data_IF_464564758849
#
_entry.id   IF_464564758849
#
_cell.length_a   1.000
_cell.length_b   1.000
_cell.length_c   1.000
_cell.angle_alpha   90.00
_cell.angle_beta   90.00
_cell.angle_gamma   90.00
#
_symmetry.space_group_name_H-M   'P 1'
#
loop_
_entity.id
_entity.type
_entity.pdbx_description
1 polymer ?
#
# COMPACT_ATOMS: atom_id res chain seq x y z
N UNK A 1 -22.05 -9.23 6.03
CA UNK A 1 -23.02 -8.21 5.44
C UNK A 1 -23.44 -8.42 4.06
N UNK A 2 -23.00 -9.32 3.40
CA UNK A 2 -23.47 -9.58 1.98
C UNK A 2 -24.81 -9.44 1.15
N UNK A 3 -25.54 -8.06 0.32
CA UNK A 3 -27.10 -8.03 0.33
C UNK A 3 -27.14 -9.36 -0.43
N UNK A 4 -26.94 -10.20 -0.71
CA UNK A 4 -27.36 -11.67 -1.54
C UNK A 4 -26.95 -13.01 -0.83
N UNK A 5 -26.87 -12.90 0.00
CA UNK A 5 -26.41 -14.02 1.20
C UNK A 5 -27.52 -14.49 1.30
N UNK A 6 -28.09 -15.73 1.70
CA UNK A 6 -28.98 -16.06 1.80
C UNK A 6 -29.21 -15.77 3.45
N UNK A 7 -28.01 -15.94 4.19
CA UNK A 7 -28.18 -15.18 5.79
C UNK A 7 -28.34 -14.06 5.85
N UNK A 8 -28.17 -12.95 4.85
CA UNK A 8 -28.06 -11.68 5.16
C UNK A 8 -28.53 -10.97 6.58
N UNK A 9 -27.28 -10.65 7.60
CA UNK A 9 -27.70 -10.18 8.87
C UNK A 9 -27.70 -8.70 8.38
N UNK A 10 -27.76 -7.63 8.23
CA UNK A 10 -26.88 -6.56 8.02
C UNK A 10 -26.95 -6.00 9.53
N UNK A 11 -27.57 -6.10 10.94
CA UNK A 11 -27.79 -5.85 11.89
C UNK A 11 -26.63 -6.17 12.63
N UNK A 12 -26.53 -7.73 12.09
CA UNK A 12 -25.19 -8.40 13.17
C UNK A 12 -23.94 -7.85 12.29
N UNK A 13 -23.32 -7.39 11.30
CA UNK A 13 -22.38 -7.04 10.72
C UNK A 13 -22.24 -5.63 11.11
N UNK A 14 -23.02 -4.75 11.73
CA UNK A 14 -23.28 -3.72 12.09
C UNK A 14 -22.66 -3.99 13.48
N UNK A 15 -22.72 -4.68 14.04
CA UNK A 15 -22.82 -5.32 15.91
C UNK A 15 -20.97 -5.47 15.36
N UNK A 16 -20.87 -6.51 15.01
CA UNK A 16 -18.97 -6.43 14.56
C UNK A 16 -18.53 -5.26 14.13
N UNK A 17 -18.62 -4.81 12.89
CA UNK A 17 -18.08 -3.95 12.64
C UNK A 17 -17.77 -2.68 13.53
N UNK A 18 -18.41 -2.35 14.50
CA UNK A 18 -18.77 -1.18 15.57
C UNK A 18 -17.90 -1.75 16.81
N UNK A 19 -18.22 -2.75 17.30
CA UNK A 19 -17.35 -3.57 18.18
C UNK A 19 -15.90 -3.44 17.47
N UNK A 20 -15.38 -3.86 16.46
CA UNK A 20 -14.07 -3.70 15.98
C UNK A 20 -13.46 -2.35 15.98
N UNK A 21 -14.37 -1.25 15.72
CA UNK A 21 -13.66 0.27 15.67
C UNK A 21 -13.83 0.53 17.09
N UNK A 22 -14.51 0.29 17.84
CA UNK A 22 -14.60 0.62 19.65
C UNK A 22 -13.31 0.01 20.36
N UNK A 23 -12.56 -1.35 20.06
CA UNK A 23 -11.41 -1.84 20.53
C UNK A 23 -10.73 -1.16 19.46
N UNK A 24 -10.48 -1.04 18.33
CA UNK A 24 -8.86 -0.25 17.86
C UNK A 24 -9.20 1.02 19.06
N UNK A 25 -10.34 1.89 19.02
CA UNK A 25 -9.78 2.79 19.85
C UNK A 25 -9.72 2.57 21.29
N UNK A 26 -9.75 1.83 22.10
CA UNK A 26 -9.80 1.07 23.17
C UNK A 26 -8.20 1.25 23.02
N UNK A 27 -7.68 0.48 22.48
CA UNK A 27 -6.54 -0.21 22.09
C UNK A 27 -5.65 0.92 22.28
N UNK A 28 -5.80 2.50 21.32
CA UNK A 28 -5.14 3.62 20.49
C UNK A 28 -5.01 3.92 22.18
N UNK A 29 -6.12 4.65 22.87
CA UNK A 29 -6.01 4.98 24.18
C UNK A 29 -5.51 4.55 25.09
N UNK A 30 -5.33 2.80 25.20
CA UNK A 30 -4.73 2.50 26.10
C UNK A 30 -2.75 2.51 25.88
N UNK A 31 -2.42 2.67 24.93
CA UNK A 31 -1.48 2.78 24.37
C UNK A 31 -0.91 4.30 24.53
N UNK A 32 -1.32 4.91 24.09
CA UNK A 32 -1.23 6.70 24.60
C UNK A 32 -1.23 7.05 25.80
N UNK A 33 -2.12 6.71 26.81
CA UNK A 33 -2.68 7.01 28.24
C UNK A 33 -1.83 6.20 28.88
N UNK A 34 -2.10 4.71 29.28
CA UNK A 34 -1.20 3.48 29.95
C UNK A 34 0.27 3.68 29.78
N UNK A 35 0.63 3.64 28.65
CA UNK A 35 2.10 2.86 27.91
C UNK A 35 3.09 3.97 27.51
N UNK A 36 2.31 5.46 27.29
CA UNK A 36 2.94 6.55 27.11
C UNK A 36 3.57 6.13 25.64
N UNK A 37 3.30 5.59 24.38
CA UNK A 37 4.04 5.44 23.39
C UNK A 37 3.21 6.15 22.09
N UNK A 38 3.76 6.61 21.44
CA UNK A 38 2.71 7.29 20.25
C UNK A 38 2.21 6.59 19.09
N UNK A 39 1.50 6.65 18.79
CA UNK A 39 0.70 5.72 17.24
C UNK A 39 0.44 6.79 16.75
N UNK A 40 1.66 6.68 15.72
CA UNK A 40 0.99 7.14 14.47
C UNK A 40 0.05 6.71 13.28
N UNK A 41 -0.53 5.11 13.18
CA UNK A 41 -1.27 4.97 12.50
C UNK A 41 -2.01 3.57 13.07
N UNK A 42 -3.07 3.71 12.29
CA UNK A 42 -4.01 2.54 12.76
C UNK A 42 -5.22 2.25 11.20
N UNK A 43 -5.33 0.84 11.23
CA UNK A 43 -6.92 0.37 10.16
C UNK A 43 -7.25 -0.78 9.98
N UNK A 44 -8.00 -0.56 10.92
CA UNK A 44 -9.15 -1.83 10.80
C UNK A 44 -9.23 -2.66 11.96
N UNK A 45 -8.24 -3.70 12.40
CA UNK A 45 -7.06 -4.41 13.56
C UNK A 45 -6.00 -4.33 13.27
N UNK A 46 -4.84 -3.33 12.83
CA UNK A 46 -3.99 -2.83 13.41
C UNK A 46 -3.49 -1.91 13.86
N UNK A 47 -2.63 -1.38 14.41
CA UNK A 47 -1.81 -0.11 15.00
C UNK A 47 -0.75 -0.34 14.51
N UNK A 48 0.25 0.90 14.50
CA UNK A 48 1.49 1.32 14.02
C UNK A 48 1.99 2.16 15.67
N UNK A 49 3.10 2.07 15.83
CA UNK A 49 3.50 2.22 17.09
C UNK A 49 4.65 3.20 16.67
N UNK A 50 5.22 4.58 17.19
CA UNK A 50 6.28 5.26 16.62
C UNK A 50 7.29 4.90 18.19
N UNK A 51 8.16 3.97 18.28
CA UNK A 51 9.19 3.99 19.55
C UNK A 51 10.19 4.60 19.17
N UNK A 52 10.80 5.91 19.16
CA UNK A 52 11.23 6.80 19.34
C UNK A 52 12.82 6.10 19.44
N UNK A 53 13.28 5.00 19.06
CA UNK A 53 14.47 3.81 19.34
C UNK A 53 15.13 3.61 18.45
N UNK A 54 16.46 3.65 17.89
CA UNK A 54 17.27 2.67 17.00
C UNK A 54 17.32 1.26 17.58
N UNK A 55 17.08 0.82 19.05
CA UNK A 55 17.47 -0.22 19.18
C UNK A 55 16.37 -1.47 19.08
N UNK A 56 16.62 -2.51 18.47
CA UNK A 56 15.70 -3.54 18.03
C UNK A 56 15.44 -3.92 19.17
N UNK A 57 16.22 -4.51 20.61
CA UNK A 57 15.45 -5.20 21.58
C UNK A 57 14.55 -4.39 22.29
N UNK A 58 14.93 -2.59 22.46
CA UNK A 58 13.96 -1.82 23.62
C UNK A 58 12.64 -1.60 22.54
N UNK A 59 12.26 -1.97 20.90
CA UNK A 59 11.53 -1.84 20.40
C UNK A 59 10.58 -3.08 20.47
N UNK A 60 11.29 -4.43 20.83
CA UNK A 60 10.59 -5.54 20.76
C UNK A 60 9.94 -5.41 22.47
N UNK A 61 10.87 -5.07 23.74
CA UNK A 61 10.33 -4.93 24.90
C UNK A 61 8.75 -3.94 24.50
N UNK A 62 8.68 -2.83 23.87
CA UNK A 62 7.85 -2.32 23.96
C UNK A 62 6.29 -3.07 23.18
N UNK A 63 7.06 -3.72 22.03
CA UNK A 63 6.19 -4.46 21.79
C UNK A 63 5.05 -5.97 22.25
N UNK A 64 5.85 -5.91 23.06
CA UNK A 64 5.59 -6.96 24.39
C UNK A 64 4.69 -6.74 25.74
N UNK A 65 5.27 -5.28 25.81
CA UNK A 65 4.44 -4.51 26.74
C UNK A 65 3.20 -4.22 26.39
N UNK A 66 3.20 -3.66 24.98
CA UNK A 66 1.83 -3.49 24.31
C UNK A 66 0.84 -4.35 24.35
N UNK A 67 1.82 -5.79 23.50
CA UNK A 67 0.97 -6.50 23.56
C UNK A 67 0.35 -7.55 24.77
N UNK A 68 1.07 -7.63 26.16
CA UNK A 68 0.55 -8.10 27.45
C UNK A 68 -0.75 -7.05 28.24
N UNK A 69 -0.80 -5.93 27.72
CA UNK A 69 -1.43 -4.62 28.41
C UNK A 69 -2.71 -4.71 27.67
N UNK A 70 -3.16 -5.68 26.59
CA UNK A 70 -3.99 -5.29 25.05
C UNK A 70 -4.33 -6.71 25.83
N UNK A 71 -3.86 -7.66 25.45
CA UNK A 71 -4.43 -9.30 25.73
C UNK A 71 -5.27 -9.54 27.25
N UNK A 72 -4.49 -8.67 28.04
CA UNK A 72 -5.16 -8.67 29.79
C UNK A 72 -6.61 -8.18 29.79
N UNK A 73 -7.15 -7.19 28.76
CA UNK A 73 -8.42 -6.68 28.21
C UNK A 73 -9.54 -8.05 27.88
N UNK A 74 -9.10 -8.85 27.64
CA UNK A 74 -9.59 -9.82 26.17
C UNK A 74 -9.69 -11.23 26.63
N UNK A 75 -10.49 -12.28 26.49
CA UNK A 75 -10.24 -13.45 26.69
C UNK A 75 -9.93 -14.69 25.48
N UNK A 76 -10.54 -13.95 24.47
CA UNK A 76 -10.40 -14.77 23.30
C UNK A 76 -9.83 -13.91 22.25
N UNK A 77 -9.86 -12.87 22.56
CA UNK A 77 -9.01 -11.58 21.16
C UNK A 77 -7.51 -11.70 22.10
N UNK A 78 -6.75 -11.56 21.04
CA UNK A 78 -5.24 -10.93 21.20
C UNK A 78 -4.66 -9.97 20.07
N UNK A 79 -3.90 -9.34 20.47
CA UNK A 79 -2.71 -8.77 19.62
C UNK A 79 -1.80 -9.63 19.29
N UNK A 80 -1.16 -9.63 17.93
CA UNK A 80 0.22 -9.78 18.34
C UNK A 80 1.60 -8.56 17.45
N UNK A 81 2.86 -9.06 17.38
CA UNK A 81 3.55 -8.26 16.93
C UNK A 81 3.93 -8.79 15.41
N UNK A 82 3.13 -8.01 14.22
CA UNK A 82 3.51 -8.37 12.91
C UNK A 82 4.97 -8.13 12.47
N UNK A 83 5.49 -6.63 12.82
CA UNK A 83 6.93 -6.21 12.75
C UNK A 83 7.03 -5.55 13.20
N UNK A 84 8.38 -4.95 12.83
CA UNK A 84 8.98 -3.74 13.47
C UNK A 84 9.69 -3.17 11.91
N UNK A 85 9.32 -2.28 11.81
CA UNK A 85 9.71 -1.02 10.42
C UNK A 85 11.23 -0.46 10.68
N UNK A 86 11.96 -0.72 10.11
CA UNK A 86 13.40 0.38 10.37
C UNK A 86 12.81 1.76 9.92
N UNK A 87 12.11 1.76 8.51
CA UNK A 87 12.18 3.31 7.76
C UNK A 87 10.99 3.21 7.48
N UNK A 88 9.85 4.35 7.16
CA UNK A 88 8.68 4.28 7.27
C UNK A 88 8.31 5.46 6.14
N UNK A 89 7.68 5.19 4.94
CA UNK A 89 7.03 6.84 4.38
C UNK A 89 5.91 6.63 4.66
N UNK A 90 5.25 6.91 5.57
CA UNK A 90 3.36 6.87 5.72
C UNK A 90 2.85 8.31 4.77
N UNK A 91 2.31 7.96 3.68
CA UNK A 91 1.73 9.58 3.00
C UNK A 91 0.29 9.50 3.04
N UNK A 92 -0.39 8.76 2.96
CA UNK A 92 -2.29 8.78 3.43
C UNK A 92 -2.75 7.62 4.20
N UNK A 93 -4.06 7.39 4.44
CA UNK A 93 -4.42 5.91 4.42
C UNK A 93 -4.22 4.63 3.63
N UNK A 94 -3.71 3.70 3.92
CA UNK A 94 -4.14 2.53 2.78
C UNK A 94 -2.57 2.95 1.93
N UNK A 95 -1.91 3.86 2.01
CA UNK A 95 -0.85 4.04 1.50
C UNK A 95 0.61 4.35 2.30
N UNK A 96 1.45 3.41 2.23
CA UNK A 96 2.63 3.50 2.90
C UNK A 96 3.65 2.20 2.03
N UNK A 97 4.96 2.80 2.64
CA UNK A 97 5.88 2.22 2.55
C UNK A 97 7.31 1.57 3.34
N UNK A 98 7.76 0.86 3.38
CA UNK A 98 8.74 0.85 4.98
C UNK A 98 9.74 -0.51 4.80
N UNK A 99 10.74 -0.62 5.26
CA UNK A 99 11.66 -1.32 5.32
C UNK A 99 11.28 -2.21 6.97
N UNK A 100 11.03 -3.58 6.71
CA UNK A 100 10.64 -4.37 7.60
C UNK A 100 11.36 -5.32 7.87
N UNK A 101 11.97 -5.27 8.87
CA UNK A 101 13.05 -6.16 9.69
C UNK A 101 12.55 -7.58 9.92
N UNK A 102 12.96 -8.59 9.36
CA UNK A 102 12.59 -9.95 9.94
C UNK A 102 13.77 -10.63 9.96
N UNK A 103 13.59 -11.76 10.79
CA UNK A 103 14.61 -12.92 11.64
C UNK A 103 14.73 -13.44 10.46
N UNK A 104 15.69 -13.91 9.66
CA UNK A 104 15.86 -15.37 9.31
C UNK A 104 16.00 -16.62 9.91
N UNK A 105 16.04 -18.02 9.69
CA UNK A 105 16.19 -18.95 10.29
C UNK A 105 17.55 -19.08 10.60
N UNK A 106 19.05 -18.68 10.20
CA UNK A 106 20.04 -18.66 10.66
C UNK A 106 20.00 -17.42 11.98
N UNK A 107 19.11 -16.69 12.56
CA UNK A 107 18.99 -15.68 13.42
C UNK A 107 19.81 -14.45 12.93
N UNK A 108 19.63 -14.14 11.43
CA UNK A 108 20.35 -12.88 11.00
C UNK A 108 19.16 -11.59 10.54
N UNK A 109 19.34 -10.84 10.82
CA UNK A 109 18.57 -10.33 10.56
C UNK A 109 18.76 -9.62 9.08
N UNK A 110 17.48 -9.58 8.49
CA UNK A 110 17.04 -8.86 6.61
C UNK A 110 16.40 -8.06 6.93
N UNK A 111 16.57 -7.20 5.51
CA UNK A 111 15.34 -6.09 5.42
C UNK A 111 14.60 -6.44 4.68
N UNK A 112 13.62 -6.25 4.51
CA UNK A 112 12.40 -6.16 3.05
C UNK A 112 11.63 -5.28 3.46
N UNK A 113 11.22 -4.88 2.03
CA UNK A 113 11.05 -3.83 1.43
C UNK A 113 9.15 -4.22 1.21
N UNK A 114 8.49 -3.77 1.89
CA UNK A 114 6.94 -3.69 1.93
C UNK A 114 6.36 -2.32 1.30
N UNK A 115 5.14 -2.58 0.73
CA UNK A 115 4.74 -1.41 0.14
C UNK A 115 2.87 -1.40 -0.26
N UNK A 116 2.54 -0.81 0.43
CA UNK A 116 0.69 -1.10 0.38
C UNK A 116 0.06 0.44 -0.78
N UNK A 117 -0.63 -0.08 -1.19
CA UNK A 117 -1.68 0.81 -2.09
C UNK A 117 -0.62 2.33 -2.47
N UNK A 118 0.50 2.43 -3.07
CA UNK A 118 1.16 3.74 -3.90
C UNK A 118 0.81 3.24 -5.17
N UNK A 119 0.80 3.99 -6.27
CA UNK A 119 0.11 4.58 -7.41
C UNK A 119 1.70 3.36 -8.13
N UNK A 120 2.88 3.12 -7.64
CA UNK A 120 3.35 2.39 -8.36
C UNK A 120 3.56 1.08 -8.07
N UNK A 121 2.58 0.55 -7.61
CA UNK A 121 1.97 -0.96 -7.45
C UNK A 121 1.09 -1.47 -8.25
N UNK A 122 -0.16 0.20 -8.79
CA UNK A 122 -0.86 -0.42 -9.42
C UNK A 122 -0.79 -0.61 -10.98
N UNK A 123 -1.73 -1.32 -11.83
CA UNK A 123 -1.72 -1.83 -13.25
C UNK A 123 -1.62 -0.63 -14.32
N UNK A 124 -2.73 0.55 -13.48
CA UNK A 124 -2.72 1.61 -14.07
C UNK A 124 -1.75 2.68 -14.78
N UNK A 125 -0.84 2.61 -14.55
CA UNK A 125 0.29 3.09 -14.78
C UNK A 125 1.40 2.42 -15.52
N UNK A 126 1.97 3.52 -16.28
CA UNK A 126 2.89 3.12 -16.82
C UNK A 126 3.91 2.66 -16.30
N UNK A 127 4.85 1.38 -16.85
CA UNK A 127 6.20 1.21 -16.59
C UNK A 127 7.30 1.79 -15.85
N UNK A 128 7.29 3.16 -16.91
CA UNK A 128 8.64 4.41 -16.65
C UNK A 128 7.89 4.66 -15.78
N UNK A 129 7.13 5.30 -15.30
CA UNK A 129 6.51 6.03 -14.35
C UNK A 129 6.56 5.02 -13.02
N UNK A 130 6.28 3.74 -13.02
CA UNK A 130 7.04 2.75 -11.93
C UNK A 130 8.22 2.54 -11.44
N UNK A 131 9.11 2.30 -12.62
CA UNK A 131 10.45 2.47 -12.34
C UNK A 131 11.15 3.73 -11.90
N UNK A 132 11.11 4.78 -11.90
CA UNK A 132 10.92 6.19 -11.34
C UNK A 132 10.47 6.09 -10.19
N UNK A 133 8.96 6.16 -9.91
CA UNK A 133 9.07 6.04 -8.55
C UNK A 133 9.42 4.98 -8.04
N UNK A 134 9.83 4.04 -8.11
CA UNK A 134 10.61 3.00 -7.37
C UNK A 134 11.73 3.17 -6.89
N UNK A 135 12.47 3.99 -7.65
CA UNK A 135 13.83 4.75 -7.58
C UNK A 135 13.84 5.52 -6.49
N UNK A 136 12.77 6.45 -6.77
CA UNK A 136 12.60 7.47 -5.65
C UNK A 136 12.02 6.63 -4.35
N UNK A 137 11.32 6.32 -4.61
CA UNK A 137 11.01 5.41 -3.00
C UNK A 137 12.23 4.47 -2.17
N UNK A 138 13.13 3.83 -2.84
CA UNK A 138 14.42 3.17 -2.63
C UNK A 138 14.95 4.15 -2.18
N UNK A 139 15.49 5.51 -2.81
CA UNK A 139 15.99 6.49 -2.24
C UNK A 139 15.28 7.08 -0.99
N UNK A 140 14.41 7.27 -1.04
CA UNK A 140 13.77 7.99 0.28
C UNK A 140 14.31 6.64 1.54
N UNK A 141 13.77 5.38 1.45
CA UNK A 141 13.93 4.55 2.30
C UNK A 141 15.20 4.37 2.92
N UNK A 142 16.03 4.40 1.73
CA UNK A 142 17.67 4.04 2.24
C UNK A 142 18.27 4.20 3.28
N UNK A 143 18.09 5.57 3.72
CA UNK A 143 18.02 5.81 5.39
C UNK A 143 20.02 6.66 5.09
N UNK A 144 20.49 7.33 3.89
CA UNK A 144 21.38 8.04 3.04
C UNK A 144 20.42 9.24 3.79
N UNK A 145 21.95 10.62 4.10
CA UNK A 145 21.70 11.90 4.47
C UNK A 145 20.54 12.59 2.92
N UNK A 146 19.54 13.49 3.73
CA UNK A 146 18.60 13.87 2.60
C UNK A 146 19.08 14.51 1.53
N UNK A 147 20.17 15.30 1.91
CA UNK A 147 20.25 16.22 0.56
C UNK A 147 21.27 15.51 -0.27
N UNK A 148 21.69 14.09 -0.27
CA UNK A 148 22.03 12.96 -0.92
C UNK A 148 20.65 12.52 -1.84
N UNK A 149 19.76 12.40 -0.69
CA UNK A 149 18.83 11.64 -1.44
C UNK A 149 18.04 12.20 -2.48
N UNK A 150 17.98 13.78 -1.45
CA UNK A 150 16.84 14.89 -2.78
C UNK A 150 17.77 14.87 -4.41
N UNK A 151 19.37 15.19 -4.10
CA UNK A 151 20.10 14.99 -5.29
C UNK A 151 19.99 13.78 -6.44
N UNK A 152 20.05 12.67 -6.28
CA UNK A 152 19.96 11.35 -6.91
C UNK A 152 18.69 11.33 -7.57
N UNK A 153 17.49 11.78 -6.49
CA UNK A 153 16.07 11.92 -7.31
C UNK A 153 15.95 12.85 -8.09
N UNK A 154 16.57 13.80 -7.78
CA UNK A 154 16.41 15.11 -9.01
C UNK A 154 17.09 14.86 -10.48
N UNK A 155 18.45 14.25 -10.09
CA UNK A 155 19.35 13.71 -11.49
C UNK A 155 18.62 12.27 -12.17
N UNK A 156 18.12 11.42 -11.35
CA UNK A 156 17.24 10.75 -12.08
C UNK A 156 16.07 11.30 -12.93
N UNK A 157 14.96 12.51 -12.29
CA UNK A 157 14.11 12.82 -13.04
C UNK A 157 14.43 13.66 -14.31
N UNK A 158 15.84 14.21 -14.01
CA UNK A 158 16.45 15.52 -15.26
C UNK A 158 16.99 14.14 -16.54
N UNK A 159 17.37 13.14 -16.12
CA UNK A 159 18.06 12.24 -16.84
C UNK A 159 16.52 11.43 -17.46
N UNK A 160 15.77 10.89 -16.88
CA UNK A 160 14.64 10.17 -17.70
C UNK A 160 14.10 11.38 -18.38
N UNK A 161 13.49 12.66 -18.00
CA UNK A 161 13.77 13.93 -19.39
C UNK A 161 14.41 13.90 -20.24
N UNK A 162 15.49 13.79 -20.24
CA UNK A 162 16.73 13.44 -21.55
C UNK A 162 16.36 13.10 -22.39
N UNK A 163 16.59 10.85 -22.07
CA UNK A 163 15.71 10.03 -22.46
C UNK A 163 14.64 10.01 -23.30
N UNK A 164 13.11 10.67 -22.41
CA UNK A 164 12.42 10.75 -23.16
C UNK A 164 12.05 11.49 -24.10
N UNK A 165 13.02 12.70 -24.26
CA UNK A 165 13.04 13.92 -25.31
C UNK A 165 13.95 13.48 -26.16
N UNK A 166 14.73 12.83 -26.25
CA UNK A 166 15.55 12.26 -27.01
C UNK A 166 15.19 11.12 -27.96
N UNK A 167 13.45 10.22 -27.48
CA UNK A 167 13.16 9.12 -27.95
C UNK A 167 14.03 7.96 -28.03
N UNK A 168 14.74 7.67 -26.41
CA UNK A 168 15.54 6.76 -26.27
C UNK A 168 14.81 5.58 -25.02
N UNK A 169 13.40 6.14 -25.12
CA UNK A 169 12.66 5.81 -24.00
C UNK A 169 12.01 4.31 -24.91
N UNK A 170 11.94 2.85 -24.88
CA UNK A 170 10.90 2.28 -25.31
C UNK A 170 9.75 2.17 -25.56
N UNK A 171 8.77 2.27 -26.20
CA UNK A 171 7.31 2.17 -26.68
C UNK A 171 6.94 1.05 -25.16
N UNK A 172 7.39 0.33 -25.32
CA UNK A 172 6.32 -0.60 -23.83
C UNK A 172 6.58 -0.06 -22.72
N UNK A 173 7.10 0.99 -22.36
CA UNK A 173 7.37 1.90 -20.75
C UNK A 173 6.27 2.79 -21.13
N UNK A 174 5.78 3.23 -21.71
CA UNK A 174 4.69 4.08 -21.84
C UNK A 174 3.05 3.25 -21.88
N UNK A 175 3.20 1.78 -21.92
CA UNK A 175 1.63 1.12 -21.87
C UNK A 175 1.14 1.20 -20.86
N UNK A 176 -0.22 1.90 -20.88
CA UNK A 176 -0.57 1.70 -19.63
C UNK A 176 -2.05 0.43 -19.49
N UNK A 177 -2.15 -0.28 -19.45
CA UNK A 177 -3.40 -1.10 -19.28
C UNK A 177 -4.52 -0.89 -17.86
N UNK A 178 -6.06 -0.95 -18.17
CA UNK A 178 -7.08 -0.63 -17.75
C UNK A 178 -7.87 -2.14 -18.15
N UNK A 179 -8.87 -2.80 -17.14
CA UNK A 179 -9.79 -3.58 -17.39
C UNK A 179 -11.02 -2.96 -17.38
N UNK A 180 -11.44 -3.82 -18.74
CA UNK A 180 -13.12 -3.16 -18.70
C UNK A 180 -14.32 -4.05 -17.61
N UNK A 181 -14.79 -3.20 -17.09
CA UNK A 181 -15.58 -3.95 -16.15
C UNK A 181 -17.14 -4.10 -16.97
N UNK A 182 -17.50 -3.00 -17.85
CA UNK A 182 -18.39 -3.50 -18.81
C UNK A 182 -18.18 -3.69 -20.49
N UNK A 183 -19.07 -3.83 -21.20
CA UNK A 183 -18.87 -3.90 -22.98
C UNK A 183 -18.47 -2.50 -22.99
N UNK A 184 -17.74 -2.03 -23.74
CA UNK A 184 -17.02 -0.71 -24.60
C UNK A 184 -18.22 0.04 -24.74
N UNK A 185 -19.83 -0.08 -25.29
CA UNK A 185 -20.82 0.19 -25.79
C UNK A 185 -21.85 0.90 -24.50
N UNK A 186 -21.48 -0.19 -23.43
CA UNK A 186 -22.23 -0.05 -22.72
C UNK A 186 -21.55 0.89 -21.47
N UNK A 187 -20.58 1.97 -21.88
CA UNK A 187 -19.89 3.21 -20.94
C UNK A 187 -20.69 4.28 -21.37
N UNK A 188 -21.03 4.94 -20.61
CA UNK A 188 -22.12 6.20 -20.64
C UNK A 188 -20.90 7.66 -21.08
N UNK A 189 -19.57 7.39 -20.83
CA UNK A 189 -18.54 8.06 -20.87
C UNK A 189 -17.30 7.78 -22.46
N UNK A 190 -17.81 6.83 -22.40
CA UNK A 190 -16.61 6.26 -23.40
C UNK A 190 -15.84 6.88 -24.59
N UNK A 191 -16.39 8.33 -24.22
CA UNK A 191 -15.22 9.51 -25.17
C UNK A 191 -14.52 10.07 -24.19
N UNK A 192 -14.48 9.71 -22.81
CA UNK A 192 -13.50 10.59 -21.84
C UNK A 192 -12.57 9.25 -21.45
N UNK A 193 -12.85 8.32 -22.19
CA UNK A 193 -12.02 6.90 -21.05
C UNK A 193 -10.81 6.34 -22.42
N UNK A 194 -9.53 6.54 -22.24
CA UNK A 194 -8.77 6.37 -23.42
C UNK A 194 -8.84 4.36 -23.21
N UNK A 195 -8.86 3.48 -22.00
CA UNK A 195 -9.19 2.37 -22.41
C UNK A 195 -10.08 1.78 -23.17
N UNK A 196 -11.47 2.80 -22.87
CA UNK A 196 -12.62 2.10 -23.79
C UNK A 196 -12.25 2.73 -25.31
N UNK A 197 -11.83 3.72 -25.48
CA UNK A 197 -11.53 4.16 -27.15
C UNK A 197 -10.94 3.19 -27.83
N UNK A 198 -9.59 3.08 -27.20
CA UNK A 198 -8.97 1.81 -27.63
C UNK A 198 -9.65 0.68 -27.74
N UNK A 199 -10.38 0.18 -26.74
CA UNK A 199 -10.98 -1.31 -27.22
C UNK A 199 -11.79 -1.01 -28.17
N UNK A 200 -12.66 -0.14 -28.18
CA UNK A 200 -13.87 0.28 -29.30
C UNK A 200 -12.54 0.30 -31.00
N UNK A 201 -11.73 0.94 -30.93
CA UNK A 201 -11.01 1.01 -32.40
C UNK A 201 -10.25 -0.37 -32.62
N UNK A 202 -10.24 -1.42 -31.43
CA UNK A 202 -9.82 -3.29 -31.61
C UNK A 202 -10.77 -3.75 -32.45
N UNK A 203 -12.10 -3.48 -31.41
CA UNK A 203 -13.14 -4.28 -31.98
C UNK A 203 -13.62 -3.55 -33.18
N UNK A 204 -13.61 -2.51 -34.08
CA UNK A 204 -13.50 -2.33 -35.66
C UNK A 204 -12.87 -2.74 -36.37
N UNK A 205 -11.46 -2.81 -36.19
CA UNK A 205 -10.62 -3.80 -36.68
C UNK A 205 -10.59 -5.34 -36.55
N UNK A 206 -11.15 -5.38 -36.26
CA UNK A 206 -12.10 -7.19 -35.71
C UNK A 206 -11.66 -8.27 -34.69
N UNK A 207 -10.87 -7.65 -34.30
CA UNK A 207 -9.88 -7.87 -33.37
C UNK A 207 -10.90 -8.66 -31.85
N UNK A 208 -10.51 -9.80 -31.24
CA UNK A 208 -11.24 -10.63 -30.14
C UNK A 208 -10.87 -10.01 -28.80
N UNK A 209 -9.29 -9.92 -28.45
CA UNK A 209 -8.57 -9.02 -27.68
C UNK A 209 -9.12 -8.18 -26.76
N UNK A 210 -9.37 -7.94 -25.20
CA UNK A 210 -9.72 -6.43 -25.28
C UNK A 210 -10.63 -5.81 -25.34
N UNK A 211 -11.63 -6.61 -25.79
CA UNK A 211 -13.07 -6.12 -25.71
C UNK A 211 -14.06 -6.39 -25.07
N UNK A 212 -13.69 -7.76 -24.47
CA UNK A 212 -15.31 -8.08 -23.31
C UNK A 212 -15.05 -7.27 -22.07
N UNK A 213 -16.03 -7.62 -21.32
CA UNK A 213 -15.85 -7.18 -19.59
C UNK A 213 -15.14 -8.67 -18.99
N UNK A 214 -14.10 -7.49 -18.23
CA UNK A 214 -13.06 -8.35 -17.55
C UNK A 214 -11.42 -8.52 -18.14
N UNK A 215 -11.67 -8.37 -19.74
CA UNK A 215 -10.41 -8.41 -20.25
C UNK A 215 -9.64 -7.14 -20.20
N UNK A 216 -8.45 -7.20 -20.55
CA UNK A 216 -7.20 -5.83 -20.19
C UNK A 216 -7.23 -5.41 -21.53
N UNK A 217 -7.00 -3.95 -21.80
CA UNK A 217 -6.80 -2.97 -23.03
C UNK A 217 -4.86 -1.94 -22.65
#
# INVERSE_FOLDING_TARGET
GFSNSRFFARPLAELITSQGRSILQSTVDLVQGTIGAEVIYGDTDSIMIYTGTDNLAAARELGAKVKKEVNRRYKLLEIELDGIFKTMLLLKKKKYACIKIELGPDGRLSEAQEQKGLDIVRRDWCPLSKDVGHLALNAILSGRPREEVVGEIHDALRDVRARVAAGNVPAGKFIITKQLTKRPEDYPDAKSQPHVQVALRRRAAGKRDGVLPGETV
#
